data_IF_842224906920
#
_entry.id   IF_842224906920
#
_cell.length_a   1.000
_cell.length_b   1.000
_cell.length_c   1.000
_cell.angle_alpha   90.00
_cell.angle_beta   90.00
_cell.angle_gamma   90.00
#
_symmetry.space_group_name_H-M   'P 1'
#
loop_
_entity.id
_entity.type
_entity.pdbx_description
1 polymer ?
#
# COMPACT_ATOMS: atom_id res chain seq x y z
N UNK A 1 0.51 -19.06 22.63
CA UNK A 1 1.56 -18.13 22.63
C UNK A 1 1.74 -18.29 20.97
N UNK A 2 1.86 -17.91 19.36
CA UNK A 2 2.36 -17.24 18.48
C UNK A 2 3.44 -16.41 18.41
N UNK A 3 4.50 -16.96 17.77
CA UNK A 3 5.68 -15.86 17.45
C UNK A 3 5.37 -14.69 17.40
N UNK A 4 5.87 -13.43 17.02
CA UNK A 4 5.55 -12.21 17.10
C UNK A 4 6.12 -11.82 15.54
N UNK A 5 5.45 -12.40 15.02
CA UNK A 5 5.87 -12.33 13.28
C UNK A 5 5.95 -10.63 12.59
N UNK A 6 6.55 -10.39 12.23
CA UNK A 6 6.81 -9.38 11.76
C UNK A 6 5.63 -9.03 11.03
N UNK A 7 4.66 -8.10 11.76
CA UNK A 7 3.32 -7.93 10.96
C UNK A 7 3.97 -7.05 9.56
N UNK A 8 3.50 -7.34 8.65
CA UNK A 8 4.19 -6.66 7.31
C UNK A 8 3.61 -5.16 7.50
N UNK A 9 4.76 -4.54 7.15
CA UNK A 9 4.46 -2.86 7.42
C UNK A 9 4.32 -2.08 5.92
N UNK A 10 3.93 -1.18 5.28
CA UNK A 10 4.34 -0.51 4.71
C UNK A 10 4.49 1.42 5.14
N UNK A 11 5.49 1.58 4.51
CA UNK A 11 5.38 3.31 4.62
C UNK A 11 4.37 4.24 3.94
N UNK A 12 3.65 5.23 4.77
CA UNK A 12 2.97 5.90 3.94
C UNK A 12 3.55 6.80 1.98
N UNK A 13 4.61 6.46 2.65
CA UNK A 13 5.73 7.74 1.27
C UNK A 13 6.08 6.64 0.51
N UNK A 14 6.18 5.04 1.06
CA UNK A 14 6.11 4.39 -0.18
C UNK A 14 4.72 3.55 -0.88
N UNK A 15 3.36 3.57 -0.14
CA UNK A 15 2.36 3.69 -0.97
C UNK A 15 1.86 5.25 -1.72
N UNK A 16 2.37 5.86 -1.61
CA UNK A 16 2.51 7.15 -2.25
C UNK A 16 3.78 7.36 -3.62
N UNK A 17 4.60 6.40 -3.00
CA UNK A 17 5.32 6.56 -4.64
C UNK A 17 4.71 5.36 -5.42
N UNK A 18 4.47 4.40 -5.08
CA UNK A 18 3.41 3.58 -5.84
C UNK A 18 2.48 4.22 -6.58
N UNK A 19 1.29 4.58 -6.15
CA UNK A 19 0.47 5.62 -6.86
C UNK A 19 0.84 6.55 -7.64
N UNK A 20 1.83 7.22 -7.22
CA UNK A 20 3.01 8.63 -7.96
C UNK A 20 3.10 8.45 -9.14
N UNK A 21 3.76 6.99 -9.88
CA UNK A 21 4.13 6.37 -10.91
C UNK A 21 3.23 6.25 -11.88
N UNK A 22 2.03 6.44 -11.59
CA UNK A 22 1.00 6.36 -12.45
C UNK A 22 -0.18 7.94 -12.63
N UNK A 23 -0.04 8.50 -11.33
CA UNK A 23 -1.31 9.49 -11.16
C UNK A 23 -0.14 10.88 -10.68
N UNK A 24 1.20 10.22 -10.58
CA UNK A 24 1.75 12.03 -9.97
C UNK A 24 1.86 11.82 -8.55
N UNK A 25 2.82 12.65 -8.09
CA UNK A 25 3.38 12.49 -6.65
C UNK A 25 2.06 12.99 -6.16
N UNK A 26 1.59 14.63 -6.53
CA UNK A 26 1.15 15.26 -5.70
C UNK A 26 -0.64 14.97 -5.41
N UNK A 27 -0.48 13.97 -6.52
CA UNK A 27 -2.35 13.50 -6.76
C UNK A 27 -2.00 11.91 -5.97
N UNK A 28 -1.20 11.41 -5.80
CA UNK A 28 -1.23 10.42 -5.37
C UNK A 28 -1.13 10.53 -4.00
N UNK A 29 -0.15 11.99 -3.08
CA UNK A 29 -1.07 11.90 -1.84
C UNK A 29 -2.35 12.42 -1.04
N UNK A 30 -2.62 13.35 -1.69
CA UNK A 30 -3.99 13.55 -1.67
C UNK A 30 -5.06 12.25 -1.42
N UNK A 31 -4.99 12.03 -2.56
CA UNK A 31 -5.69 10.40 -2.73
C UNK A 31 -5.96 9.70 -1.70
N UNK A 32 -4.53 9.06 -1.12
CA UNK A 32 -4.03 8.34 -0.57
C UNK A 32 -4.41 9.17 1.41
N UNK A 33 -4.31 10.59 1.52
CA UNK A 33 -5.14 11.17 2.70
C UNK A 33 -6.26 11.21 2.58
N UNK A 34 -6.85 11.65 1.61
CA UNK A 34 -8.87 11.22 1.46
C UNK A 34 -9.00 9.89 1.93
N UNK A 35 -8.53 8.77 1.25
CA UNK A 35 -9.04 7.40 1.83
C UNK A 35 -8.72 6.97 3.20
N UNK A 36 -7.43 7.49 3.24
CA UNK A 36 -6.87 7.32 4.23
C UNK A 36 -7.58 7.42 5.87
N UNK A 37 -7.79 8.42 5.88
CA UNK A 37 -9.10 9.33 6.49
C UNK A 37 -10.36 8.22 6.87
N UNK A 38 -10.95 8.15 5.57
CA UNK A 38 -12.00 7.33 5.36
C UNK A 38 -11.99 6.42 6.05
N UNK A 39 -10.61 5.82 6.23
CA UNK A 39 -10.68 4.22 7.00
C UNK A 39 -10.20 4.50 8.36
N UNK A 40 -10.26 5.90 8.79
CA UNK A 40 -9.29 6.19 10.03
C UNK A 40 -7.87 6.04 10.59
N UNK A 41 -7.55 6.40 9.20
CA UNK A 41 -5.65 6.59 9.35
C UNK A 41 -5.04 7.98 9.54
N UNK A 42 -4.42 8.45 10.74
CA UNK A 42 -4.01 9.67 11.12
C UNK A 42 -3.03 10.26 9.81
N UNK A 43 -3.31 11.26 8.89
CA UNK A 43 -1.97 11.83 8.84
C UNK A 43 -0.63 11.53 8.40
N UNK A 44 -0.67 11.55 10.31
CA UNK A 44 1.05 11.59 11.14
C UNK A 44 1.64 10.34 10.94
N UNK A 45 0.70 8.79 10.83
CA UNK A 45 0.47 7.14 10.34
C UNK A 45 1.86 7.54 9.33
N UNK A 46 3.30 7.81 9.64
CA UNK A 46 4.27 7.10 8.74
C UNK A 46 4.59 5.59 8.22
N UNK A 47 4.13 4.69 8.72
CA UNK A 47 4.33 3.33 9.11
C UNK A 47 2.90 3.04 8.76
N UNK A 48 2.11 2.29 8.23
CA UNK A 48 0.48 2.06 7.85
C UNK A 48 0.51 -0.03 8.22
N UNK A 49 -0.03 -0.38 8.89
CA UNK A 49 -0.35 -1.91 8.23
C UNK A 49 -0.60 -2.22 7.12
N UNK A 50 0.07 -3.24 6.45
CA UNK A 50 -0.37 -3.73 5.18
C UNK A 50 -1.92 -4.04 5.08
N UNK A 51 -2.75 -4.51 5.95
CA UNK A 51 -3.91 -4.60 5.53
C UNK A 51 -4.57 -3.26 5.70
N UNK A 52 -4.11 -2.37 6.31
CA UNK A 52 -5.22 -0.95 5.82
C UNK A 52 -4.53 -0.29 4.54
N UNK A 53 -2.84 -0.89 4.20
CA UNK A 53 -2.61 -0.59 2.93
C UNK A 53 -3.49 -0.72 1.88
N UNK A 54 -3.90 -2.04 2.22
CA UNK A 54 -4.49 -2.92 1.14
C UNK A 54 -5.91 -2.34 0.50
N UNK A 55 -6.70 -2.09 1.92
CA UNK A 55 -7.71 -1.54 2.26
C UNK A 55 -8.29 -0.10 1.47
N UNK A 56 -7.22 0.34 1.62
CA UNK A 56 -6.74 1.86 0.85
C UNK A 56 -6.95 1.68 -0.61
N UNK A 57 -6.22 0.16 -0.78
CA UNK A 57 -5.74 0.27 -2.29
C UNK A 57 -7.15 -0.23 -2.93
N UNK A 58 -7.65 -1.08 -2.74
CA UNK A 58 -9.23 -2.18 -2.61
C UNK A 58 -10.24 -0.70 -3.21
N UNK A 59 -10.45 0.44 -1.70
CA UNK A 59 -11.14 0.92 -2.03
C UNK A 59 -11.06 1.88 -3.32
N UNK A 60 -9.55 2.21 -3.61
CA UNK A 60 -9.05 3.04 -4.56
C UNK A 60 -9.46 2.58 -6.05
N UNK A 61 -9.54 0.92 -5.53
CA UNK A 61 -9.30 0.26 -7.11
C UNK A 61 -11.06 0.08 -7.71
N UNK A 62 -11.83 0.77 -6.81
CA UNK A 62 -13.13 0.85 -7.25
C UNK A 62 -13.83 1.96 -7.65
N UNK A 63 -12.86 3.08 -7.75
CA UNK A 63 -12.99 4.07 -8.62
C UNK A 63 -12.59 3.65 -10.06
N UNK A 64 -13.21 4.77 -10.79
CA UNK A 64 -13.36 5.00 -12.36
C UNK A 64 -11.81 5.26 -12.94
N UNK A 65 -11.20 5.51 -13.93
CA UNK A 65 -10.21 5.93 -14.77
C UNK A 65 -8.87 5.49 -14.48
N UNK A 66 -8.34 6.91 -14.41
CA UNK A 66 -6.46 6.17 -13.66
C UNK A 66 -6.35 6.28 -12.59
N UNK A 67 -7.82 6.61 -11.61
CA UNK A 67 -7.14 6.58 -10.16
C UNK A 67 -7.05 4.77 -9.45
N UNK A 68 -8.51 4.30 -10.64
CA UNK A 68 -8.44 2.66 -10.14
C UNK A 68 -7.56 2.43 -10.62
N UNK A 69 -7.15 2.00 -11.93
CA UNK A 69 -6.03 1.54 -12.51
C UNK A 69 -4.24 1.78 -11.93
N UNK A 70 -4.18 2.78 -11.23
CA UNK A 70 -3.17 2.96 -10.29
C UNK A 70 -3.07 2.24 -9.68
N UNK A 71 -4.43 2.33 -8.55
CA UNK A 71 -4.46 1.21 -7.08
C UNK A 71 -4.13 -0.01 -7.56
N UNK A 72 -4.75 -0.68 -8.41
CA UNK A 72 -4.72 -1.98 -8.78
C UNK A 72 -2.96 -2.30 -9.16
N UNK A 73 -2.32 -1.52 -10.23
CA UNK A 73 -1.23 -1.37 -10.43
C UNK A 73 -0.09 -1.83 -9.06
N UNK A 74 -0.29 -0.39 -8.01
CA UNK A 74 -0.09 -0.75 -6.46
C UNK A 74 -0.07 -2.10 -6.14
N UNK A 75 -1.34 -2.79 -5.99
CA UNK A 75 -1.29 -3.66 -5.16
C UNK A 75 -0.85 -4.72 -5.81
N UNK A 76 -0.97 -4.89 -7.30
CA UNK A 76 0.13 -6.00 -8.10
C UNK A 76 1.43 -6.07 -7.50
N UNK A 77 2.00 -4.98 -7.59
CA UNK A 77 3.64 -4.65 -7.26
C UNK A 77 3.45 -4.82 -6.06
N UNK A 78 3.05 -4.61 -4.65
CA UNK A 78 2.67 -4.54 -3.66
C UNK A 78 3.10 -6.25 -3.08
N UNK A 79 2.25 -7.15 -3.73
CA UNK A 79 2.21 -8.68 -3.82
C UNK A 79 2.87 -8.75 -3.87
N UNK A 80 3.83 -8.50 -5.30
CA UNK A 80 5.09 -9.31 -6.13
C UNK A 80 6.15 -8.78 -4.89
N UNK A 81 6.45 -7.88 -4.53
CA UNK A 81 7.15 -7.72 -3.55
C UNK A 81 7.27 -8.72 -2.23
N UNK A 82 5.94 -8.68 -1.80
CA UNK A 82 5.75 -9.38 -0.80
C UNK A 82 6.33 -10.84 -1.46
N UNK A 83 5.81 -11.62 -1.91
CA UNK A 83 6.12 -13.14 -2.49
C UNK A 83 7.63 -13.04 -2.82
N UNK A 84 8.35 -11.99 -3.53
CA UNK A 84 9.62 -12.24 -3.36
C UNK A 84 10.50 -11.52 -2.14
N UNK A 85 10.37 -11.06 -1.70
CA UNK A 85 10.67 -11.15 0.02
C UNK A 85 10.62 -12.59 0.45
N UNK A 86 9.61 -13.23 0.50
CA UNK A 86 9.25 -14.47 1.05
C UNK A 86 9.91 -15.71 0.30
N UNK A 87 10.54 -15.86 -0.87
CA UNK A 87 10.99 -16.67 -1.78
C UNK A 87 12.56 -16.12 -1.47
N UNK A 88 12.91 -15.03 -1.22
CA UNK A 88 14.47 -14.70 -0.51
C UNK A 88 14.99 -15.05 0.85
N UNK A 89 13.83 -15.10 2.07
CA UNK A 89 14.09 -15.43 3.41
C UNK A 89 13.76 -16.92 3.23
N UNK A 90 13.34 -18.15 2.33
CA UNK A 90 13.36 -19.24 1.83
C UNK A 90 14.53 -19.78 1.46
N UNK A 91 15.47 -19.16 0.50
CA UNK A 91 16.32 -19.69 0.21
C UNK A 91 17.50 -19.04 1.09
N UNK A 92 17.68 -18.79 1.84
CA UNK A 92 18.70 -18.72 3.01
C UNK A 92 18.72 -19.50 4.13
N UNK A 93 18.17 -20.06 4.12
CA UNK A 93 17.36 -21.08 5.20
C UNK A 93 17.77 -22.84 4.45
#
# INVERSE_FOLDING_TARGET
>A
MGPPGSNPRCERAELVQLLGRTLGSTVAAEVVDREGKKLGLKEKDAILPIEAVYQVLDSLAALPGAIGTAASIARTELRVAAVRRSLEQRSRR
#
